data_IF_274172260140
#
_entry.id   IF_274172260140
#
_cell.length_a   1.000
_cell.length_b   1.000
_cell.length_c   1.000
_cell.angle_alpha   90.00
_cell.angle_beta   90.00
_cell.angle_gamma   90.00
#
_symmetry.space_group_name_H-M   'P 1'
#
loop_
_entity.id
_entity.type
_entity.pdbx_description
1 polymer ?
#
# COMPACT_ATOMS: atom_id res chain seq x y z
N UNK A 1 15.39 22.14 9.74
CA UNK A 1 14.85 20.20 9.78
C UNK A 1 13.72 20.09 10.40
N UNK A 2 12.60 19.75 9.86
CA UNK A 2 11.57 19.68 10.51
C UNK A 2 11.03 17.82 10.24
N UNK A 3 11.38 17.02 10.69
CA UNK A 3 11.17 15.96 11.05
C UNK A 3 9.81 15.20 10.71
N UNK A 4 9.71 14.97 9.61
CA UNK A 4 8.52 14.43 8.62
C UNK A 4 7.88 13.50 9.66
N UNK A 5 6.78 13.92 10.76
CA UNK A 5 6.45 12.66 11.25
C UNK A 5 6.11 11.75 10.33
N UNK A 6 6.17 10.78 10.46
CA UNK A 6 5.83 9.34 9.87
C UNK A 6 4.23 9.04 9.95
N UNK A 7 3.64 10.18 9.49
CA UNK A 7 2.34 9.46 9.49
C UNK A 7 1.85 8.70 8.69
N UNK A 8 2.11 7.52 8.92
CA UNK A 8 1.33 6.69 8.37
C UNK A 8 0.11 6.69 7.24
N UNK A 9 0.62 6.85 5.91
CA UNK A 9 -0.61 7.80 5.36
C UNK A 9 -0.84 6.04 4.75
N UNK A 10 -1.73 5.43 4.83
CA UNK A 10 -2.18 4.24 3.95
C UNK A 10 -2.33 4.15 2.55
N UNK A 11 -2.98 5.53 2.33
CA UNK A 11 -3.46 6.06 1.06
C UNK A 11 -2.11 5.97 0.33
N UNK A 12 -0.78 6.94 0.13
CA UNK A 12 0.10 6.53 -0.34
C UNK A 12 0.88 5.71 -0.13
N UNK A 13 0.63 4.38 0.51
CA UNK A 13 1.41 3.10 0.27
C UNK A 13 0.49 2.38 -0.61
N UNK A 14 -0.94 2.70 -0.41
CA UNK A 14 -1.72 1.45 -1.28
C UNK A 14 -1.31 1.60 -2.94
N UNK A 15 -1.26 3.18 -2.97
CA UNK A 15 -1.03 4.10 -4.62
C UNK A 15 0.62 3.22 -5.00
N UNK A 16 1.33 3.05 -4.05
CA UNK A 16 2.64 2.78 -4.13
C UNK A 16 2.86 1.29 -5.10
N UNK A 17 2.01 0.19 -3.76
CA UNK A 17 1.52 -0.89 -4.46
C UNK A 17 0.88 -0.87 -5.68
N UNK A 18 0.02 0.01 -5.80
CA UNK A 18 -0.65 0.13 -7.36
C UNK A 18 0.22 0.42 -8.19
N UNK A 19 1.23 1.31 -8.14
CA UNK A 19 2.26 1.58 -9.25
C UNK A 19 2.74 0.61 -9.84
N UNK A 20 3.65 -0.17 -8.56
CA UNK A 20 4.46 -1.44 -8.28
C UNK A 20 3.35 -2.85 -9.37
N UNK A 21 2.05 -2.44 -9.68
CA UNK A 21 1.54 -3.21 -10.49
C UNK A 21 0.39 -4.46 -9.65
N UNK A 22 0.50 -4.47 -8.21
CA UNK A 22 -0.71 -4.80 -7.41
C UNK A 22 -1.66 -4.22 -7.63
N UNK A 23 -3.23 -4.93 -7.62
CA UNK A 23 -4.88 -4.64 -7.54
C UNK A 23 -4.63 -4.40 -6.12
N UNK A 24 -5.91 -3.58 -5.71
CA UNK A 24 -6.87 -2.88 -4.60
C UNK A 24 -6.97 -4.36 -4.20
N UNK A 25 -7.38 -5.83 -4.90
CA UNK A 25 -7.76 -6.91 -4.30
C UNK A 25 -6.74 -7.29 -3.90
N UNK A 26 -5.67 -7.69 -4.02
CA UNK A 26 -3.72 -8.62 -4.05
C UNK A 26 -4.19 -7.41 -2.12
N UNK A 27 -4.24 -6.30 -2.34
CA UNK A 27 -3.29 -5.65 -1.25
C UNK A 27 -4.25 -5.71 -0.31
N UNK A 28 -5.49 -5.73 -0.15
CA UNK A 28 -6.72 -6.06 0.80
C UNK A 28 -6.33 -7.41 1.27
N UNK A 29 -5.93 -8.66 0.35
CA UNK A 29 -5.89 -10.18 0.68
C UNK A 29 -4.44 -9.95 1.90
N UNK A 30 -3.24 -9.29 1.35
CA UNK A 30 -2.14 -9.13 1.64
C UNK A 30 -2.09 -8.51 2.84
N UNK A 31 -3.40 -7.67 3.00
CA UNK A 31 -3.20 -6.90 4.39
C UNK A 31 -4.73 -7.25 5.47
N UNK A 32 -5.11 -8.55 5.01
CA UNK A 32 -6.56 -8.69 6.06
C UNK A 32 -7.87 -7.91 5.61
N UNK A 33 -7.95 -7.26 4.68
CA UNK A 33 -8.83 -6.29 4.54
C UNK A 33 -9.70 -6.64 3.30
N UNK A 34 -10.91 -5.99 2.91
CA UNK A 34 -11.64 -6.17 1.87
C UNK A 34 -11.45 -5.34 0.62
N UNK A 35 -11.35 -5.67 -0.60
CA UNK A 35 -11.14 -4.94 -1.70
C UNK A 35 -11.89 -3.16 -1.75
N UNK A 36 -13.12 -3.27 -0.75
CA UNK A 36 -13.89 -2.24 -0.41
C UNK A 36 -13.72 -1.38 0.19
N UNK A 37 -13.30 -1.88 1.25
CA UNK A 37 -12.03 -1.34 2.13
C UNK A 37 -10.89 -0.61 1.99
N UNK A 38 -10.12 -1.40 0.95
CA UNK A 38 -9.05 -0.65 0.48
C UNK A 38 -9.77 0.18 -0.98
N UNK A 39 -10.66 0.34 -0.94
CA UNK A 39 -11.19 1.44 -1.46
C UNK A 39 -11.01 2.76 -1.15
N UNK A 40 -12.45 2.37 -0.11
CA UNK A 40 -12.20 3.66 0.99
C UNK A 40 -11.05 4.41 1.72
N UNK A 41 -10.03 3.43 1.35
CA UNK A 41 -8.66 4.27 2.76
C UNK A 41 -8.37 5.07 0.88
N UNK A 42 -8.39 4.70 -0.07
CA UNK A 42 -7.60 5.28 -1.49
C UNK A 42 -8.42 6.53 -1.33
N UNK A 43 -9.99 6.52 -1.33
CA UNK A 43 -11.12 7.48 -1.61
C UNK A 43 -10.75 8.67 -0.21
N UNK A 44 -9.86 8.19 0.92
CA UNK A 44 -9.72 8.67 1.77
C UNK A 44 -11.28 8.57 2.62
N UNK A 45 -11.91 7.96 2.18
CA UNK A 45 -13.41 8.10 3.23
C UNK A 45 -12.95 7.43 5.03
N UNK A 46 -12.10 7.11 4.58
CA UNK A 46 -11.42 6.15 5.96
C UNK A 46 -10.19 6.33 6.12
N UNK A 47 -9.25 7.24 7.20
CA UNK A 47 -7.83 7.52 7.25
C UNK A 47 -7.39 6.75 8.74
N UNK A 48 -8.23 6.29 9.19
CA UNK A 48 -8.28 4.98 10.69
C UNK A 48 -7.79 3.88 10.28
N UNK A 49 -6.85 3.24 10.52
CA UNK A 49 -6.93 1.54 10.02
C UNK A 49 -6.35 0.90 11.38
N UNK A 50 -6.46 -0.18 11.99
CA UNK A 50 -6.45 -0.74 13.12
C UNK A 50 -5.14 -0.79 12.86
N UNK A 51 -4.11 -1.45 14.11
CA UNK A 51 -2.92 -1.26 14.11
C UNK A 51 -2.21 -2.50 13.45
N UNK A 52 -2.74 -3.43 13.49
CA UNK A 52 -2.16 -4.59 12.39
C UNK A 52 -2.09 -4.66 10.90
N UNK A 53 -3.21 -4.09 10.73
CA UNK A 53 -3.38 -3.74 8.93
C UNK A 53 -2.90 -2.76 8.76
N UNK A 54 -1.66 -1.92 9.52
CA UNK A 54 -0.96 -0.45 8.95
C UNK A 54 0.19 -1.03 9.31
N UNK A 55 0.66 -2.19 10.02
CA UNK A 55 1.92 -2.99 10.56
C UNK A 55 1.92 -3.84 8.88
N UNK A 56 1.03 -4.60 8.53
CA UNK A 56 0.44 -5.44 7.25
C UNK A 56 0.99 -4.42 6.02
N UNK A 57 0.28 -3.22 5.67
CA UNK A 57 1.05 -2.33 4.95
C UNK A 57 2.31 -1.86 4.50
N UNK A 58 2.73 -1.78 5.77
CA UNK A 58 3.98 -1.74 6.01
C UNK A 58 4.60 -2.20 5.42
N UNK A 59 4.74 -3.85 6.24
CA UNK A 59 5.73 -4.88 5.63
C UNK A 59 5.79 -5.01 4.28
N UNK A 60 4.32 -4.98 3.72
CA UNK A 60 4.08 -5.57 2.07
C UNK A 60 4.80 -4.37 1.41
N UNK A 61 4.42 -3.29 1.83
CA UNK A 61 5.63 -1.52 0.83
C UNK A 61 6.61 -2.17 0.77
N UNK A 62 7.23 -2.58 2.19
CA UNK A 62 8.72 -2.33 1.86
C UNK A 62 9.14 -3.83 1.40
N UNK A 63 8.47 -4.95 1.55
CA UNK A 63 8.73 -6.22 0.56
C UNK A 63 8.97 -5.52 -0.67
N UNK A 64 7.83 -4.62 -1.58
CA UNK A 64 8.16 -4.71 -2.96
C UNK A 64 8.83 -2.99 -3.04
N UNK A 65 9.47 -2.63 -1.99
CA UNK A 65 10.60 -1.05 -2.87
C UNK A 65 11.09 -1.42 -2.19
N UNK A 66 12.35 -2.55 -1.50
CA UNK A 66 13.46 -3.42 -1.45
C UNK A 66 13.32 -4.03 -3.21
N UNK A 67 12.35 -5.34 -3.57
CA UNK A 67 12.75 -5.83 -4.97
C UNK A 67 12.80 -4.82 -5.81
N UNK A 68 11.89 -4.13 -6.14
CA UNK A 68 11.71 -2.95 -7.33
C UNK A 68 13.13 -2.29 -7.88
N UNK A 69 13.96 -2.31 -6.79
CA UNK A 69 15.55 -1.97 -7.09
C UNK A 69 15.82 -2.41 -8.37
N UNK A 70 15.86 -3.85 -8.63
CA UNK A 70 16.30 -4.87 -9.74
C UNK A 70 15.40 -5.35 -10.84
N UNK A 71 14.20 -4.59 -11.38
CA UNK A 71 13.05 -5.09 -12.54
C UNK A 71 13.10 -3.89 -12.96
N UNK A 72 13.61 -3.45 -14.53
CA UNK A 72 13.12 -2.71 -15.69
C UNK A 72 11.86 -3.58 -15.79
N UNK A 73 10.80 -3.31 -16.35
CA UNK A 73 9.52 -3.61 -17.40
C UNK A 73 9.40 -5.17 -17.67
N UNK A 74 8.45 -6.09 -18.33
CA UNK A 74 7.57 -5.41 -19.41
C UNK A 74 6.39 -5.83 -18.90
N UNK A 75 5.60 -4.91 -20.01
CA UNK A 75 4.04 -5.56 -21.37
C UNK A 75 3.34 -6.02 -20.67
N UNK A 76 1.91 -5.08 -20.81
CA UNK A 76 0.91 -5.53 -21.31
C UNK A 76 0.43 -5.10 -22.38
N UNK A 77 -0.17 -6.20 -23.26
CA UNK A 77 -0.66 -5.67 -24.45
C UNK A 77 -1.34 -5.23 -24.77
#
# INVERSE_FOLDING_TARGET
MTSKAITLDPKARILDLCQAGMTQTEIGQAIGLSQPAVSDLVRGRTTTVQWEVGQALIALHAKHVRCSSSRSSPEAA
#
